data_IF_696263965379
#
_entry.id   IF_696263965379
#
_cell.length_a   1.000
_cell.length_b   1.000
_cell.length_c   1.000
_cell.angle_alpha   90.00
_cell.angle_beta   90.00
_cell.angle_gamma   90.00
#
_symmetry.space_group_name_H-M   'P 1'
#
loop_
_entity.id
_entity.type
_entity.pdbx_description
1 polymer ?
#
# COMPACT_ATOMS: atom_id res chain seq x y z
N UNK A 1 64.38 -20.37 -18.66
CA UNK A 1 64.49 -19.22 -18.40
C UNK A 1 63.33 -18.09 -17.98
N UNK A 2 63.92 -17.36 -16.88
CA UNK A 2 63.08 -17.31 -16.12
C UNK A 2 62.39 -15.81 -16.34
N UNK A 3 61.42 -15.34 -16.36
CA UNK A 3 60.07 -14.78 -16.32
C UNK A 3 60.75 -13.49 -15.42
N UNK A 4 61.41 -12.80 -15.59
CA UNK A 4 61.88 -11.42 -14.70
C UNK A 4 60.33 -10.78 -14.39
N UNK A 5 60.34 -10.47 -12.74
CA UNK A 5 59.36 -10.07 -12.32
C UNK A 5 59.29 -8.41 -12.51
N UNK A 6 59.97 -7.57 -13.16
CA UNK A 6 60.57 -6.20 -13.56
C UNK A 6 59.53 -5.97 -14.58
N UNK A 7 58.64 -6.45 -15.39
CA UNK A 7 57.91 -6.23 -16.88
C UNK A 7 56.34 -6.59 -16.39
N UNK A 8 55.84 -6.56 -14.90
CA UNK A 8 54.37 -7.14 -14.77
C UNK A 8 53.72 -5.19 -14.11
N UNK A 9 54.66 -3.95 -13.62
CA UNK A 9 54.55 -3.06 -13.31
C UNK A 9 54.87 -1.74 -13.77
N UNK A 10 54.82 -1.98 -15.60
CA UNK A 10 54.64 -1.09 -16.61
C UNK A 10 52.98 -0.85 -16.56
N UNK A 11 52.42 0.15 -15.90
CA UNK A 11 51.76 0.56 -15.81
C UNK A 11 50.80 0.72 -17.83
N UNK A 12 49.91 0.14 -17.90
CA UNK A 12 49.29 -0.16 -19.52
C UNK A 12 48.41 0.88 -18.90
N UNK A 13 49.28 2.39 -19.65
CA UNK A 13 48.00 3.01 -19.93
C UNK A 13 47.09 2.54 -20.88
N UNK A 14 46.31 2.53 -20.11
CA UNK A 14 44.54 2.57 -20.84
C UNK A 14 44.14 3.79 -21.89
N UNK A 15 45.04 4.70 -21.56
CA UNK A 15 44.57 5.67 -22.32
C UNK A 15 44.49 6.24 -23.94
N UNK A 16 43.56 5.83 -24.45
CA UNK A 16 43.23 5.70 -25.42
C UNK A 16 44.48 6.85 -26.68
N UNK A 17 45.33 6.49 -26.97
CA UNK A 17 46.36 7.19 -27.82
C UNK A 17 45.54 7.68 -29.33
N UNK A 18 44.81 8.74 -29.24
CA UNK A 18 44.34 9.38 -30.27
C UNK A 18 45.33 9.46 -31.51
N UNK A 19 45.79 8.43 -32.45
CA UNK A 19 46.57 8.47 -33.22
C UNK A 19 46.49 9.59 -34.51
N UNK A 20 46.59 10.82 -34.20
CA UNK A 20 46.48 11.85 -34.78
C UNK A 20 47.71 12.45 -34.60
N UNK A 21 48.90 12.52 -35.22
CA UNK A 21 50.26 13.38 -35.08
C UNK A 21 49.79 15.17 -34.91
N UNK A 22 50.32 15.96 -33.85
CA UNK A 22 49.19 16.94 -33.59
C UNK A 22 50.50 17.84 -34.95
N UNK A 23 48.91 18.38 -35.66
CA UNK A 23 48.81 19.27 -36.64
C UNK A 23 49.89 20.29 -36.40
N UNK A 24 50.90 20.80 -36.98
CA UNK A 24 51.79 21.33 -36.25
C UNK A 24 50.82 23.08 -36.04
N UNK A 25 50.87 23.63 -34.56
CA UNK A 25 49.89 24.92 -34.55
C UNK A 25 50.65 25.87 -35.60
N UNK A 26 49.62 26.73 -36.39
CA UNK A 26 49.80 27.39 -37.35
C UNK A 26 50.11 28.66 -36.23
N UNK A 27 51.59 29.07 -36.68
CA UNK A 27 52.05 30.66 -35.28
C UNK A 27 51.29 31.86 -36.29
N UNK A 28 50.13 31.69 -36.84
CA UNK A 28 49.69 32.99 -37.53
C UNK A 28 49.56 34.51 -36.86
N UNK A 29 50.60 35.38 -36.59
CA UNK A 29 50.35 36.43 -35.68
C UNK A 29 49.13 36.75 -35.33
N UNK A 30 48.55 37.22 -34.40
CA UNK A 30 47.23 37.79 -34.03
C UNK A 30 47.29 39.31 -34.68
N UNK A 31 45.68 39.78 -34.21
CA UNK A 31 46.03 41.07 -34.17
C UNK A 31 47.10 42.27 -33.81
N UNK A 32 47.77 43.58 -34.14
CA UNK A 32 48.70 44.14 -32.96
C UNK A 32 47.76 44.72 -31.97
N UNK A 33 48.55 44.39 -30.47
CA UNK A 33 47.84 45.05 -29.36
C UNK A 33 47.26 43.85 -28.48
N UNK A 34 47.28 42.83 -28.85
CA UNK A 34 46.41 41.53 -27.97
C UNK A 34 46.90 41.18 -26.91
N UNK A 35 46.20 41.18 -25.63
CA UNK A 35 46.55 40.98 -24.65
C UNK A 35 47.51 39.64 -24.33
N UNK A 36 48.43 38.85 -23.56
CA UNK A 36 48.77 37.17 -23.61
C UNK A 36 47.11 36.39 -23.07
N UNK A 37 46.43 37.30 -22.61
CA UNK A 37 45.35 36.18 -22.17
C UNK A 37 44.26 36.38 -22.99
N UNK A 38 43.61 37.08 -23.93
CA UNK A 38 43.18 37.25 -24.91
C UNK A 38 43.88 36.21 -26.17
N UNK A 39 44.89 36.58 -26.62
CA UNK A 39 45.54 35.30 -27.33
C UNK A 39 45.10 34.24 -26.86
N UNK A 40 45.23 33.67 -25.81
CA UNK A 40 44.84 32.34 -24.97
C UNK A 40 43.38 32.05 -25.62
N UNK A 41 42.76 33.23 -24.98
CA UNK A 41 41.22 32.85 -25.48
C UNK A 41 40.84 32.58 -26.77
N UNK A 42 41.60 33.50 -27.88
CA UNK A 42 41.67 33.14 -29.29
C UNK A 42 41.76 31.80 -29.80
N UNK A 43 42.91 31.35 -29.43
CA UNK A 43 43.37 30.29 -29.68
C UNK A 43 42.89 29.22 -29.12
N UNK A 44 42.20 29.14 -28.01
CA UNK A 44 40.79 28.23 -27.64
C UNK A 44 40.09 28.21 -28.49
N UNK A 45 39.45 28.71 -28.30
CA UNK A 45 38.13 29.29 -29.30
C UNK A 45 38.54 28.84 -30.89
N UNK A 46 39.61 29.41 -31.38
CA UNK A 46 40.03 28.90 -32.95
C UNK A 46 39.93 27.01 -32.74
N UNK A 47 40.62 26.47 -31.42
CA UNK A 47 40.79 24.81 -31.54
C UNK A 47 39.45 24.48 -31.46
N UNK A 48 38.64 24.96 -30.74
CA UNK A 48 37.46 24.70 -30.52
C UNK A 48 36.24 24.86 -31.36
N UNK A 49 36.50 25.59 -32.45
CA UNK A 49 36.13 26.29 -33.96
C UNK A 49 36.55 24.85 -35.11
N UNK A 50 37.60 24.53 -34.81
CA UNK A 50 38.35 23.96 -35.83
C UNK A 50 38.16 21.79 -34.75
N UNK A 51 37.93 22.13 -34.04
CA UNK A 51 37.50 20.36 -33.37
C UNK A 51 35.66 20.20 -33.95
N UNK A 52 35.11 21.34 -33.90
CA UNK A 52 33.53 21.28 -34.14
C UNK A 52 33.28 21.62 -35.75
N UNK A 53 34.06 21.76 -36.65
CA UNK A 53 34.20 21.99 -37.61
C UNK A 53 34.37 20.27 -38.61
N UNK A 54 35.04 19.62 -37.61
CA UNK A 54 34.85 18.14 -37.87
C UNK A 54 33.75 17.27 -38.23
N UNK A 55 33.00 17.87 -36.94
CA UNK A 55 31.91 17.11 -36.61
C UNK A 55 30.74 17.48 -37.87
N UNK A 56 30.58 16.24 -38.55
CA UNK A 56 29.31 16.71 -39.61
C UNK A 56 28.05 17.01 -39.03
N UNK A 57 27.04 17.97 -39.90
CA UNK A 57 26.08 18.79 -39.10
C UNK A 57 25.14 18.00 -38.91
N UNK A 58 24.89 16.63 -39.74
CA UNK A 58 24.39 15.38 -39.42
C UNK A 58 24.32 14.95 -37.85
N UNK A 59 25.54 14.92 -37.74
CA UNK A 59 26.07 14.20 -36.16
C UNK A 59 25.77 14.93 -34.98
N UNK A 60 25.66 16.90 -35.31
CA UNK A 60 25.25 17.48 -34.25
C UNK A 60 23.84 17.41 -34.05
N UNK A 61 23.36 17.29 -35.13
CA UNK A 61 21.91 16.73 -34.99
C UNK A 61 21.15 15.42 -34.51
N UNK A 62 21.76 14.67 -34.47
CA UNK A 62 21.96 13.50 -33.82
C UNK A 62 21.76 13.24 -32.39
N UNK A 63 23.04 14.14 -32.20
CA UNK A 63 23.37 14.71 -30.35
C UNK A 63 22.25 15.18 -30.12
N UNK A 64 21.69 16.38 -30.93
CA UNK A 64 20.87 16.96 -30.24
C UNK A 64 19.64 16.18 -29.72
N UNK A 65 19.29 15.13 -31.11
CA UNK A 65 17.96 14.80 -30.42
C UNK A 65 17.68 13.48 -29.69
N UNK A 66 19.24 12.88 -29.56
CA UNK A 66 19.14 12.29 -28.79
C UNK A 66 18.68 12.89 -26.92
N UNK A 67 19.46 14.23 -26.60
CA UNK A 67 19.24 14.58 -25.72
C UNK A 67 17.50 15.15 -25.80
N UNK A 68 16.67 15.64 -26.71
CA UNK A 68 15.54 16.29 -26.58
C UNK A 68 14.65 14.59 -26.73
N UNK A 69 15.24 13.33 -26.77
CA UNK A 69 14.33 12.27 -26.94
C UNK A 69 14.27 11.64 -25.57
N UNK A 70 15.74 12.22 -24.59
CA UNK A 70 15.74 11.78 -23.35
C UNK A 70 14.72 12.59 -22.26
N UNK A 71 14.56 13.97 -22.97
CA UNK A 71 13.69 14.93 -22.06
C UNK A 71 12.52 14.89 -22.80
N UNK A 72 12.06 14.29 -23.57
CA UNK A 72 10.80 13.66 -23.79
C UNK A 72 10.31 12.65 -22.91
N UNK A 73 11.61 11.41 -23.06
CA UNK A 73 10.67 10.13 -22.01
C UNK A 73 10.86 11.05 -20.80
N UNK A 74 11.42 11.54 -20.31
CA UNK A 74 11.68 12.21 -19.00
C UNK A 74 10.23 12.55 -18.47
N UNK A 75 9.36 13.67 -19.84
CA UNK A 75 8.14 14.18 -19.45
C UNK A 75 7.61 13.61 -19.53
N UNK A 76 7.27 12.48 -20.01
CA UNK A 76 6.15 11.47 -20.25
C UNK A 76 5.92 10.63 -18.88
N UNK A 77 7.00 9.96 -18.65
CA UNK A 77 7.25 9.44 -17.21
C UNK A 77 6.76 10.03 -16.02
N UNK A 78 7.24 11.59 -15.97
CA UNK A 78 6.71 12.08 -14.72
C UNK A 78 5.64 12.76 -14.95
N UNK A 79 5.17 13.33 -16.09
CA UNK A 79 3.32 12.97 -16.86
C UNK A 79 2.21 11.99 -16.01
N UNK A 80 2.90 10.82 -16.00
CA UNK A 80 2.51 9.53 -15.73
C UNK A 80 2.39 9.52 -14.43
N UNK A 81 3.63 9.66 -13.83
CA UNK A 81 3.46 9.29 -12.12
C UNK A 81 2.82 10.66 -11.93
N UNK A 82 2.24 11.83 -12.14
CA UNK A 82 1.36 12.68 -11.83
C UNK A 82 0.35 12.54 -11.81
N UNK A 83 0.03 11.64 -12.74
CA UNK A 83 -1.31 11.50 -13.25
C UNK A 83 -1.76 10.43 -12.11
N UNK A 84 -0.83 9.27 -11.49
CA UNK A 84 -0.90 8.34 -10.74
C UNK A 84 -1.11 9.37 -9.55
N UNK A 85 -0.74 9.84 -9.16
CA UNK A 85 -1.22 10.99 -7.81
C UNK A 85 -2.42 11.29 -7.98
N UNK A 86 -2.58 12.20 -9.59
CA UNK A 86 -3.62 12.77 -9.24
C UNK A 86 -5.58 11.45 -8.89
N UNK A 87 -5.24 10.69 -9.83
CA UNK A 87 -5.86 9.31 -9.72
C UNK A 87 -6.26 8.73 -8.02
N UNK A 88 -4.93 8.54 -7.51
CA UNK A 88 -4.88 8.43 -6.27
C UNK A 88 -5.63 9.65 -5.32
N UNK A 89 -5.50 10.56 -5.24
CA UNK A 89 -5.74 12.05 -4.80
C UNK A 89 -7.77 11.64 -4.96
N UNK A 90 -8.15 11.33 -5.89
CA UNK A 90 -9.47 11.22 -6.80
C UNK A 90 -10.30 10.14 -5.63
N UNK A 91 -9.76 8.90 -5.73
CA UNK A 91 -9.63 7.70 -4.72
C UNK A 91 -9.92 8.07 -3.19
N UNK A 92 -8.94 8.79 -2.88
CA UNK A 92 -9.17 8.86 -1.29
C UNK A 92 -10.24 9.84 -1.15
N UNK A 93 -10.54 11.20 -2.04
CA UNK A 93 -11.69 11.81 -1.98
C UNK A 93 -13.06 11.46 -1.70
N UNK A 94 -13.18 10.16 -2.90
CA UNK A 94 -14.29 9.52 -3.39
C UNK A 94 -14.80 8.54 -1.93
N UNK A 95 -14.01 7.99 -1.53
CA UNK A 95 -13.83 7.49 0.21
C UNK A 95 -14.12 7.97 0.98
N UNK A 96 -13.94 9.13 1.22
CA UNK A 96 -14.12 10.37 1.82
C UNK A 96 -15.61 11.18 1.80
N UNK A 97 -15.51 11.39 0.74
CA UNK A 97 -17.53 12.05 0.52
C UNK A 97 -18.33 10.76 0.47
N UNK A 98 -18.40 9.86 0.33
CA UNK A 98 -18.82 8.39 0.95
C UNK A 98 -19.24 8.02 2.32
N UNK A 99 -17.74 8.41 2.95
CA UNK A 99 -18.11 8.10 4.17
C UNK A 99 -18.94 9.25 5.11
N UNK A 100 -18.36 10.16 4.47
CA UNK A 100 -19.26 11.50 4.84
C UNK A 100 -20.91 11.43 4.86
N UNK A 101 -21.03 11.16 3.84
CA UNK A 101 -22.58 10.70 3.25
C UNK A 101 -23.52 9.80 4.48
N UNK A 102 -22.60 8.58 4.10
CA UNK A 102 -23.19 7.42 5.29
C UNK A 102 -22.97 7.89 6.31
N UNK A 103 -22.43 8.41 6.82
CA UNK A 103 -22.61 9.04 8.66
C UNK A 103 -23.67 10.09 8.71
N UNK A 104 -23.44 10.75 7.85
CA UNK A 104 -25.22 11.59 8.17
C UNK A 104 -26.39 10.83 7.86
N UNK A 105 -26.58 9.83 7.22
CA UNK A 105 -27.49 9.09 6.58
C UNK A 105 -28.02 7.92 7.68
N UNK A 106 -26.80 7.59 8.39
CA UNK A 106 -26.86 6.94 9.79
C UNK A 106 -27.51 8.02 10.45
N UNK A 107 -26.85 9.06 10.82
CA UNK A 107 -26.66 10.04 11.61
C UNK A 107 -28.83 10.69 11.83
N UNK A 108 -29.40 10.86 10.74
CA UNK A 108 -30.60 10.97 10.74
C UNK A 108 -31.03 9.85 10.71
N UNK A 109 -31.23 8.48 10.26
CA UNK A 109 -32.04 7.45 10.55
C UNK A 109 -32.08 6.87 12.35
N UNK A 110 -30.58 7.01 13.09
CA UNK A 110 -30.76 7.21 14.39
C UNK A 110 -31.08 8.55 15.23
N UNK A 111 -31.62 9.39 14.77
CA UNK A 111 -32.01 10.79 15.45
C UNK A 111 -33.57 9.94 15.06
N UNK A 112 -34.20 9.78 13.98
CA UNK A 112 -35.45 9.65 14.15
C UNK A 112 -35.99 8.11 14.68
N UNK A 113 -34.89 7.29 15.15
CA UNK A 113 -35.50 5.92 16.20
C UNK A 113 -35.30 6.45 17.38
N UNK A 114 -34.69 7.01 18.05
CA UNK A 114 -34.47 8.00 18.99
C UNK A 114 -36.01 8.53 19.60
N UNK A 115 -36.38 9.33 18.12
CA UNK A 115 -37.36 9.95 18.62
C UNK A 115 -38.60 9.44 18.89
N UNK A 116 -38.46 8.16 18.09
CA UNK A 116 -39.57 6.80 18.13
C UNK A 116 -39.62 6.33 19.32
N UNK A 117 -38.70 6.36 20.15
CA UNK A 117 -37.96 5.51 20.96
C UNK A 117 -38.41 6.23 22.64
N UNK A 118 -38.32 7.56 22.02
CA UNK A 118 -38.48 8.81 22.87
C UNK A 118 -40.09 8.88 23.61
N UNK A 119 -40.63 8.75 22.35
CA UNK A 119 -42.35 8.77 22.32
C UNK A 119 -42.31 7.44 22.62
N UNK A 120 -42.31 6.29 22.51
CA UNK A 120 -42.57 5.24 23.38
C UNK A 120 -42.32 5.00 24.72
N UNK A 121 -41.36 5.85 25.37
CA UNK A 121 -40.96 5.91 26.42
C UNK A 121 -42.40 7.21 27.27
N UNK A 122 -42.65 8.05 26.75
CA UNK A 122 -43.35 9.03 27.30
C UNK A 122 -44.41 8.46 27.00
N UNK A 123 -45.41 7.68 26.59
CA UNK A 123 -46.02 6.84 25.90
C UNK A 123 -46.61 5.83 27.34
N UNK A 124 -45.10 5.22 27.62
CA UNK A 124 -45.28 3.99 28.72
C UNK A 124 -45.37 4.67 30.55
N UNK A 125 -44.54 6.42 30.29
CA UNK A 125 -44.76 6.68 31.40
C UNK A 125 -46.12 7.46 32.10
N UNK A 126 -46.70 8.06 30.48
CA UNK A 126 -48.21 8.05 31.38
C UNK A 126 -49.18 7.46 31.20
N UNK A 127 -48.77 6.30 30.73
CA UNK A 127 -49.81 5.02 30.90
C UNK A 127 -49.69 4.30 32.26
N UNK A 128 -47.87 4.11 33.00
CA UNK A 128 -48.02 3.67 33.86
C UNK A 128 -48.17 4.98 35.17
N UNK A 129 -48.47 6.39 34.65
CA UNK A 129 -48.63 7.21 36.07
C UNK A 129 -50.35 7.34 36.00
N UNK A 130 -51.01 7.20 35.10
CA UNK A 130 -52.27 6.90 34.84
C UNK A 130 -53.00 5.39 35.51
N UNK A 131 -51.79 5.00 35.71
CA UNK A 131 -52.20 3.00 36.18
C UNK A 131 -53.00 2.07 35.12
N UNK A 132 -52.66 2.53 33.61
CA UNK A 132 -53.59 1.35 33.24
C UNK A 132 -52.67 1.30 31.63
N UNK A 133 -50.87 1.11 32.15
CA UNK A 133 -50.13 0.23 31.59
C UNK A 133 -49.91 -0.88 31.19
N UNK A 134 -49.47 -1.12 30.33
CA UNK A 134 -49.78 -2.79 29.80
C UNK A 134 -48.17 -3.27 30.17
N UNK A 135 -48.68 -4.62 30.79
CA UNK A 135 -47.17 -5.67 30.92
C UNK A 135 -46.03 -5.49 30.42
N UNK A 136 -46.00 -5.41 28.61
CA UNK A 136 -44.84 -4.74 27.90
C UNK A 136 -44.19 -3.72 27.90
N UNK A 137 -45.21 -2.37 28.56
CA UNK A 137 -44.91 -0.81 28.81
C UNK A 137 -43.91 -1.09 29.98
N UNK A 138 -44.59 -1.64 31.42
CA UNK A 138 -43.72 -2.02 32.62
C UNK A 138 -42.15 -2.51 32.65
N UNK A 139 -42.61 -3.86 31.94
CA UNK A 139 -41.15 -4.34 31.67
C UNK A 139 -40.01 -3.53 31.03
N UNK A 140 -41.06 -2.64 29.91
CA UNK A 140 -39.79 -1.77 28.79
C UNK A 140 -39.54 -0.48 29.89
N UNK A 141 -39.81 -0.12 30.92
CA UNK A 141 -39.48 0.93 31.92
C UNK A 141 -38.48 0.04 32.67
N UNK A 142 -38.78 -0.77 33.33
CA UNK A 142 -37.63 -1.83 34.05
C UNK A 142 -36.15 -2.02 33.41
N UNK A 143 -36.55 -1.73 31.97
CA UNK A 143 -35.25 -2.61 31.16
C UNK A 143 -34.43 -1.39 31.64
N UNK A 144 -35.10 -0.09 31.10
CA UNK A 144 -34.36 1.62 30.45
C UNK A 144 -33.82 1.83 32.27
N UNK A 145 -34.37 1.71 33.00
CA UNK A 145 -34.03 1.96 34.45
C UNK A 145 -32.54 0.83 34.56
N UNK A 146 -32.60 -0.48 34.52
CA UNK A 146 -31.43 -0.98 34.43
C UNK A 146 -30.03 -0.64 33.74
N UNK A 147 -30.75 -0.26 32.18
CA UNK A 147 -29.80 0.53 31.54
C UNK A 147 -29.17 1.49 31.88
N UNK A 148 -30.06 2.51 32.48
CA UNK A 148 -29.57 3.85 33.17
C UNK A 148 -28.67 3.74 33.92
N UNK A 149 -28.60 2.50 34.53
CA UNK A 149 -28.05 2.48 36.18
C UNK A 149 -26.55 1.42 35.52
N UNK A 150 -26.79 0.35 34.88
CA UNK A 150 -25.14 -0.02 33.90
C UNK A 150 -24.43 1.68 33.18
N UNK A 151 -25.15 2.47 32.69
CA UNK A 151 -24.29 3.27 31.79
C UNK A 151 -24.06 4.47 33.05
N UNK A 152 -24.54 4.36 33.87
CA UNK A 152 -24.17 5.73 35.34
C UNK A 152 -22.53 4.61 35.96
N UNK A 153 -22.78 3.67 36.41
CA UNK A 153 -21.78 2.59 36.55
C UNK A 153 -20.70 2.52 35.62
N UNK A 154 -20.98 2.53 34.50
CA UNK A 154 -19.75 2.16 33.55
C UNK A 154 -19.16 3.79 33.10
N UNK A 155 -20.03 4.81 33.13
CA UNK A 155 -19.50 6.34 33.66
C UNK A 155 -18.49 6.66 34.65
N UNK A 156 -18.94 6.15 35.59
CA UNK A 156 -17.82 6.08 36.72
C UNK A 156 -16.94 5.52 36.54
N UNK A 157 -16.98 4.22 35.89
CA UNK A 157 -15.78 3.21 35.66
C UNK A 157 -14.80 3.76 34.90
N UNK A 158 -15.32 4.76 33.41
CA UNK A 158 -14.57 5.32 32.85
C UNK A 158 -13.60 6.50 33.19
N UNK A 159 -14.46 7.72 34.43
CA UNK A 159 -13.94 8.77 34.89
C UNK A 159 -12.43 7.94 35.57
N UNK A 160 -12.39 6.77 36.35
CA UNK A 160 -12.17 6.15 36.92
C UNK A 160 -10.24 6.09 36.23
N UNK A 161 -10.85 5.50 34.66
CA UNK A 161 -9.67 4.56 33.71
C UNK A 161 -9.14 5.61 33.42
N UNK A 162 -7.85 5.17 33.05
CA UNK A 162 -6.37 5.82 31.88
C UNK A 162 -7.38 6.38 30.51
N UNK A 163 -6.99 7.28 30.55
CA UNK A 163 -7.67 8.36 29.17
C UNK A 163 -7.32 7.48 27.82
N UNK A 164 -7.86 8.06 27.01
CA UNK A 164 -8.02 6.93 25.46
C UNK A 164 -6.25 7.16 25.30
N UNK A 165 -5.82 8.07 25.41
CA UNK A 165 -4.04 7.94 24.92
C UNK A 165 -3.23 7.27 25.69
N UNK A 166 -3.28 7.02 26.86
CA UNK A 166 -3.18 5.85 27.70
C UNK A 166 -3.35 4.49 27.11
N UNK A 167 -4.31 4.49 26.72
CA UNK A 167 -4.94 3.05 25.61
C UNK A 167 -4.49 2.59 24.53
N UNK A 168 -4.34 3.60 24.12
CA UNK A 168 -3.87 3.54 22.60
C UNK A 168 -2.44 3.17 22.80
N UNK A 169 -1.32 3.85 23.79
CA UNK A 169 -0.06 3.40 24.00
C UNK A 169 -0.03 2.36 24.65
N UNK A 170 -0.97 1.72 25.36
CA UNK A 170 -0.52 0.38 25.56
C UNK A 170 -0.94 -0.56 25.10
N UNK A 171 -1.60 -0.80 24.06
CA UNK A 171 -2.43 -1.26 23.21
C UNK A 171 -0.78 -1.42 21.65
N UNK A 172 -0.14 -0.26 21.84
CA UNK A 172 0.96 -0.21 20.43
C UNK A 172 2.05 -0.79 20.91
N UNK A 173 2.09 -0.93 22.46
CA UNK A 173 3.33 -1.08 23.18
C UNK A 173 3.07 -2.17 24.36
N UNK A 174 2.07 -2.75 24.10
CA UNK A 174 1.85 -3.86 25.27
C UNK A 174 2.41 -5.59 24.02
N UNK A 175 3.16 -5.03 22.97
CA UNK A 175 3.71 -6.18 22.26
C UNK A 175 4.99 -6.05 22.80
N UNK A 176 6.02 -4.50 23.00
CA UNK A 176 6.96 -4.68 23.45
C UNK A 176 7.42 -4.93 24.45
N UNK A 177 6.70 -4.68 26.17
CA UNK A 177 6.91 -4.72 26.91
C UNK A 177 6.90 -6.33 27.51
N UNK A 178 6.20 -6.97 26.87
CA UNK A 178 6.65 -8.57 26.93
C UNK A 178 7.59 -9.35 26.77
N UNK A 179 9.16 -8.19 26.04
CA UNK A 179 10.18 -9.13 26.29
C UNK A 179 11.08 -9.08 27.35
N UNK A 180 10.58 -8.28 28.23
CA UNK A 180 11.33 -7.96 28.90
C UNK A 180 11.46 -8.33 30.58
N UNK A 181 10.05 -9.44 31.00
CA UNK A 181 9.57 -9.74 32.18
C UNK A 181 9.28 -11.05 31.25
N UNK A 182 10.59 -12.19 31.74
CA UNK A 182 9.97 -13.67 31.56
C UNK A 182 9.15 -14.29 32.60
N UNK A 183 8.38 -15.31 31.86
CA UNK A 183 7.81 -16.68 32.25
C UNK A 183 6.22 -16.00 32.71
N UNK A 184 5.53 -16.03 31.66
CA UNK A 184 4.15 -16.84 31.62
C UNK A 184 4.21 -17.32 30.27
N UNK A 185 4.35 -18.54 30.11
CA UNK A 185 3.52 -19.17 28.64
C UNK A 185 2.34 -19.97 29.29
N UNK A 186 1.58 -19.11 29.25
CA UNK A 186 -0.37 -19.61 29.84
C UNK A 186 -1.17 -18.88 28.87
N UNK A 187 -1.66 -20.01 28.28
CA UNK A 187 -3.23 -19.79 27.78
C UNK A 187 -3.17 -18.23 26.75
N UNK A 188 -3.04 -18.42 25.55
CA UNK A 188 -3.26 -17.78 24.29
C UNK A 188 -4.72 -17.73 23.60
N UNK A 189 -5.93 -18.04 24.45
CA UNK A 189 -6.68 -18.45 23.98
C UNK A 189 -7.77 -17.10 24.56
N UNK A 190 -7.21 -16.21 25.03
CA UNK A 190 -8.55 -15.42 25.82
C UNK A 190 -8.37 -13.85 25.76
N UNK A 191 -6.69 -13.29 24.12
CA UNK A 191 -6.84 -12.01 24.40
C UNK A 191 -6.60 -11.87 22.90
N UNK A 192 -7.82 -12.18 22.33
CA UNK A 192 -8.62 -11.47 21.00
C UNK A 192 -9.48 -10.90 20.98
N UNK A 193 -9.89 -10.14 22.58
CA UNK A 193 -11.06 -9.74 22.70
C UNK A 193 -11.29 -8.58 21.83
N UNK A 194 -12.98 -9.14 20.55
CA UNK A 194 -13.18 -7.74 19.92
C UNK A 194 -14.23 -7.41 20.51
N UNK A 195 -14.03 -6.84 21.79
CA UNK A 195 -14.93 -5.82 22.85
C UNK A 195 -14.92 -4.82 23.44
N UNK A 196 -13.33 -4.37 22.69
CA UNK A 196 -13.35 -2.99 23.09
C UNK A 196 -13.77 -1.75 21.96
N UNK A 197 -14.36 -2.22 20.98
CA UNK A 197 -15.20 -1.16 20.07
C UNK A 197 -16.47 -1.64 19.45
N UNK A 198 -17.33 -1.51 20.34
CA UNK A 198 -18.42 -1.13 20.18
C UNK A 198 -19.23 -1.32 21.52
N UNK A 199 -19.83 -0.38 22.37
CA UNK A 199 -20.67 0.09 23.59
C UNK A 199 -21.89 0.55 23.33
N UNK A 200 -22.52 0.90 21.52
CA UNK A 200 -23.32 1.68 21.23
C UNK A 200 -24.20 0.77 20.82
N UNK A 201 -24.56 -0.53 20.52
CA UNK A 201 -25.39 -1.47 20.16
C UNK A 201 -25.92 -1.92 20.67
N UNK A 202 -26.66 -2.17 21.90
CA UNK A 202 -27.99 -2.99 22.42
C UNK A 202 -29.43 -2.79 21.97
N UNK A 203 -29.55 -2.33 20.66
CA UNK A 203 -30.72 -1.75 20.14
C UNK A 203 -31.02 -2.76 18.79
N UNK A 204 -30.08 -3.90 19.04
CA UNK A 204 -30.30 -4.07 17.16
C UNK A 204 -30.47 -5.60 17.51
N UNK A 205 -30.76 -6.48 18.43
CA UNK A 205 -30.85 -7.81 18.65
C UNK A 205 -31.71 -8.85 17.78
N UNK A 206 -32.03 -8.52 16.67
CA UNK A 206 -32.57 -9.41 15.77
C UNK A 206 -32.04 -9.35 13.95
N UNK A 207 -31.63 -8.62 13.45
CA UNK A 207 -31.06 -8.09 12.64
C UNK A 207 -29.22 -8.21 12.58
N UNK A 208 -28.52 -8.26 13.30
CA UNK A 208 -26.98 -8.39 13.92
C UNK A 208 -26.96 -9.82 13.67
N UNK A 209 -27.91 -10.66 14.20
CA UNK A 209 -27.74 -12.22 14.27
C UNK A 209 -27.75 -12.56 12.97
N UNK A 210 -27.83 -12.01 11.76
CA UNK A 210 -27.83 -12.39 10.50
C UNK A 210 -27.04 -12.06 9.72
N UNK A 211 -26.24 -11.01 10.24
CA UNK A 211 -24.88 -10.47 9.55
C UNK A 211 -23.72 -10.66 10.57
N UNK A 212 -23.92 -11.29 11.79
CA UNK A 212 -23.24 -11.90 12.83
C UNK A 212 -23.12 -13.69 12.01
N UNK A 213 -24.13 -14.22 11.65
CA UNK A 213 -24.57 -15.70 10.60
C UNK A 213 -23.68 -15.75 9.84
N UNK A 214 -23.80 -14.27 8.93
CA UNK A 214 -23.31 -14.66 7.58
C UNK A 214 -22.17 -13.70 7.39
N UNK A 215 -21.08 -13.35 8.57
CA UNK A 215 -19.65 -13.41 9.02
C UNK A 215 -19.22 -14.36 9.22
N UNK A 216 -19.50 -15.78 10.53
CA UNK A 216 -19.46 -16.60 10.87
C UNK A 216 -19.42 -17.54 9.67
N UNK A 217 -20.43 -17.88 8.84
CA UNK A 217 -20.63 -18.56 7.93
C UNK A 217 -19.26 -17.94 6.33
N UNK A 218 -19.16 -17.16 6.43
CA UNK A 218 -18.02 -16.64 5.48
C UNK A 218 -16.40 -16.83 5.93
N UNK A 219 -16.39 -16.76 7.48
CA UNK A 219 -15.13 -16.89 8.10
C UNK A 219 -15.04 -18.22 8.04
N UNK A 220 -15.96 -19.27 8.21
CA UNK A 220 -16.08 -20.99 8.05
C UNK A 220 -15.34 -21.63 6.67
N UNK A 221 -16.30 -20.69 5.77
CA UNK A 221 -15.53 -20.76 4.12
C UNK A 221 -14.33 -20.72 3.95
N UNK A 222 -13.86 -19.41 4.74
CA UNK A 222 -12.26 -18.65 4.54
C UNK A 222 -11.59 -20.04 5.10
N UNK A 223 -12.02 -20.27 6.08
CA UNK A 223 -10.86 -21.11 6.98
C UNK A 223 -10.76 -22.74 6.40
N UNK A 224 -12.01 -23.67 6.07
CA UNK A 224 -12.17 -24.57 4.99
C UNK A 224 -11.36 -24.47 3.60
N UNK A 225 -11.28 -22.95 3.24
CA UNK A 225 -10.72 -23.29 1.85
C UNK A 225 -9.32 -22.89 2.20
N UNK A 226 -8.67 -22.55 3.49
CA UNK A 226 -7.24 -22.19 3.84
C UNK A 226 -6.51 -23.70 4.54
N UNK A 227 -8.00 -24.44 4.78
CA UNK A 227 -7.32 -26.10 5.24
C UNK A 227 -7.16 -26.80 4.24
N UNK A 228 -7.98 -26.79 3.40
CA UNK A 228 -8.28 -27.68 1.33
C UNK A 228 -7.10 -27.39 0.94
N UNK A 229 -6.63 -25.82 0.64
CA UNK A 229 -4.93 -25.37 0.26
C UNK A 229 -4.19 -26.12 1.05
N UNK A 230 -4.21 -25.91 2.20
CA UNK A 230 -2.98 -26.23 3.04
C UNK A 230 -2.87 -27.91 3.06
N UNK A 231 -3.86 -28.96 2.78
CA UNK A 231 -4.00 -30.39 2.44
C UNK A 231 -3.42 -30.48 1.31
N UNK A 232 -3.84 -29.76 0.14
CA UNK A 232 -2.98 -30.10 -1.19
C UNK A 232 -1.67 -29.62 -1.44
N UNK A 233 -1.27 -28.68 -0.72
CA UNK A 233 -0.15 -28.57 -0.52
C UNK A 233 0.66 -29.38 0.20
N UNK A 234 0.27 -29.95 1.31
CA UNK A 234 0.99 -31.35 2.25
C UNK A 234 1.21 -32.73 1.25
N UNK A 235 -0.29 -32.61 0.32
CA UNK A 235 -0.12 -33.63 -0.53
C UNK A 235 0.86 -33.63 -1.37
N UNK A 236 1.08 -32.27 -2.00
CA UNK A 236 2.17 -31.77 -3.07
C UNK A 236 3.25 -32.22 -2.47
N UNK A 237 3.64 -31.92 -1.29
CA UNK A 237 5.00 -32.38 -0.76
C UNK A 237 4.93 -33.77 -0.76
N UNK A 238 4.29 -34.98 -0.40
CA UNK A 238 4.33 -36.25 -0.09
C UNK A 238 4.54 -37.01 -1.42
N UNK A 239 3.46 -36.38 -2.79
CA UNK A 239 3.75 -36.62 -3.91
C UNK A 239 4.92 -36.07 -4.77
N UNK A 240 5.40 -34.93 -4.34
CA UNK A 240 6.53 -34.48 -4.87
C UNK A 240 5.67 -33.31 -5.72
N UNK A 241 6.62 -32.35 -6.15
CA UNK A 241 5.90 -31.09 -6.69
C UNK A 241 5.55 -31.39 -7.92
N UNK A 242 5.35 -30.46 -9.07
CA UNK A 242 5.18 -30.80 -10.43
C UNK A 242 6.46 -30.38 -11.07
N UNK A 243 7.36 -29.89 -10.76
CA UNK A 243 8.97 -30.36 -11.22
C UNK A 243 9.51 -31.86 -10.98
N UNK A 244 8.91 -32.59 -9.44
CA UNK A 244 9.84 -33.77 -9.76
C UNK A 244 9.11 -34.52 -10.44
N UNK A 245 7.52 -34.48 -11.14
CA UNK A 245 6.93 -35.56 -11.80
C UNK A 245 7.28 -35.39 -13.32
N UNK A 246 8.26 -34.36 -13.72
CA UNK A 246 8.83 -34.61 -14.92
C UNK A 246 9.50 -35.43 -15.71
N UNK A 247 9.83 -36.69 -14.99
CA UNK A 247 10.56 -37.59 -14.81
C UNK A 247 9.73 -39.21 -14.77
N UNK A 248 8.33 -39.13 -14.22
CA UNK A 248 7.96 -40.08 -14.39
C UNK A 248 6.27 -40.63 -14.97
N UNK A 249 5.87 -39.31 -15.87
CA UNK A 249 4.88 -38.89 -16.52
C UNK A 249 5.59 -39.75 -18.22
N UNK A 250 6.87 -40.25 -18.14
CA UNK A 250 6.91 -40.78 -19.41
C UNK A 250 6.37 -41.69 -20.67
N UNK A 251 5.55 -42.28 -19.85
CA UNK A 251 4.65 -43.45 -20.67
C UNK A 251 2.91 -42.85 -20.89
N UNK A 252 2.08 -42.40 -20.34
CA UNK A 252 0.98 -41.76 -20.64
C UNK A 252 0.71 -40.34 -20.66
N UNK A 253 0.74 -40.30 -22.28
CA UNK A 253 -0.88 -39.54 -23.32
C UNK A 253 -0.51 -38.05 -22.87
N UNK A 254 0.34 -37.23 -23.61
CA UNK A 254 0.58 -35.81 -24.05
C UNK A 254 -1.06 -35.49 -24.67
N UNK A 255 -1.72 -35.10 -23.67
CA UNK A 255 -2.90 -33.61 -24.65
C UNK A 255 -1.86 -33.02 -25.47
N UNK A 256 -2.56 -32.64 -26.99
CA UNK A 256 -2.07 -32.01 -27.93
C UNK A 256 -2.68 -30.50 -27.42
N UNK A 257 -0.95 -29.68 -27.65
CA UNK A 257 -1.27 -28.49 -27.34
C UNK A 257 -2.06 -27.29 -27.84
N UNK A 258 -3.39 -27.26 -27.45
CA UNK A 258 -4.15 -25.92 -28.60
C UNK A 258 -3.53 -24.70 -28.64
N UNK A 259 -3.30 -23.93 -29.94
CA UNK A 259 -2.16 -22.99 -29.69
C UNK A 259 -3.28 -21.68 -29.64
N UNK A 260 -3.17 -20.85 -29.31
CA UNK A 260 -3.84 -19.66 -29.06
C UNK A 260 -4.97 -18.70 -30.16
N UNK A 261 -5.10 -19.27 -30.97
CA UNK A 261 -6.40 -19.33 -32.08
C UNK A 261 -7.63 -19.91 -31.16
N UNK A 262 -7.37 -20.89 -30.61
CA UNK A 262 -8.84 -21.47 -29.56
C UNK A 262 -10.17 -20.38 -29.68
N UNK A 263 -9.44 -19.82 -29.23
CA UNK A 263 -10.78 -18.96 -28.38
C UNK A 263 -11.80 -17.90 -29.57
N UNK A 264 -11.36 -18.09 -30.93
CA UNK A 264 -11.93 -17.61 -31.71
C UNK A 264 -12.99 -18.69 -32.49
N UNK A 265 -13.11 -20.19 -32.21
CA UNK A 265 -13.72 -21.03 -32.97
C UNK A 265 -15.00 -21.56 -32.02
N UNK A 266 -15.26 -20.83 -30.83
CA UNK A 266 -16.99 -20.70 -30.45
C UNK A 266 -17.96 -20.04 -30.48
N UNK A 267 -18.43 -19.90 -31.80
CA UNK A 267 -20.24 -19.34 -31.84
C UNK A 267 -20.96 -20.10 -31.53
#
# INVERSE_FOLDING_TARGET
>A
MARSATDATRFTSTTPHAATKPKPVSRNPGPPGETPQQRVKRLRAAADKARDAQISTFDKFLLRGRVWADKAHRFTAFSLIGLTFIAGGVTVYALGDMMVYNRKKRAEFYAEQKFKYAMALESAQTAAASGTATESQIEFLNREKEREQKVKIAEEAKKKAPGAWKKSKDWLFSGLKKEEEGDDVGTSERRLGYEALSEEDDNLGERESDVVRAIEEKKMAIQNKAKSAFEAEKERQRIGGPLDRIGTDGEEQKPKSGGWTSFMIRK
#
